data_IF_071258955400
#
_entry.id   IF_071258955400
#
_cell.length_a   1.000
_cell.length_b   1.000
_cell.length_c   1.000
_cell.angle_alpha   90.00
_cell.angle_beta   90.00
_cell.angle_gamma   90.00
#
_symmetry.space_group_name_H-M   'P 1'
#
loop_
_entity.id
_entity.type
_entity.pdbx_description
1 polymer ?
#
# COMPACT_ATOMS: atom_id res chain seq x y z
N UNK A 1 -57.24 35.05 -28.82
CA UNK A 1 -56.17 35.55 -28.04
C UNK A 1 -55.38 34.20 -27.79
N UNK A 2 -54.70 33.43 -28.14
CA UNK A 2 -53.87 32.49 -28.16
C UNK A 2 -52.57 32.37 -27.30
N UNK A 3 -52.59 31.58 -25.94
CA UNK A 3 -51.26 31.89 -25.29
C UNK A 3 -50.58 29.95 -25.24
N UNK A 4 -50.40 29.19 -26.10
CA UNK A 4 -49.69 28.13 -26.11
C UNK A 4 -48.29 28.66 -25.37
N UNK A 5 -48.08 28.25 -23.85
CA UNK A 5 -47.46 28.14 -22.88
C UNK A 5 -46.53 26.88 -23.82
N UNK A 6 -45.50 27.18 -24.37
CA UNK A 6 -44.64 25.89 -24.78
C UNK A 6 -43.51 26.18 -22.92
N UNK A 7 -43.52 24.88 -22.17
CA UNK A 7 -42.68 24.39 -21.63
C UNK A 7 -41.22 24.39 -22.01
N UNK A 8 -40.42 25.29 -22.29
CA UNK A 8 -38.91 25.12 -22.82
C UNK A 8 -38.30 24.43 -21.65
N UNK A 9 -38.49 22.93 -22.03
CA UNK A 9 -37.50 21.98 -21.10
C UNK A 9 -35.75 22.69 -21.62
N UNK A 10 -35.14 23.34 -20.91
CA UNK A 10 -33.62 23.40 -21.12
C UNK A 10 -33.10 22.49 -20.44
N UNK A 11 -33.07 21.35 -20.92
CA UNK A 11 -32.33 19.63 -20.52
C UNK A 11 -30.81 20.25 -21.62
N UNK A 12 -30.12 20.72 -20.55
CA UNK A 12 -29.08 20.96 -21.45
C UNK A 12 -28.44 19.73 -21.70
N UNK A 13 -28.17 19.29 -22.31
CA UNK A 13 -27.35 17.68 -22.37
C UNK A 13 -26.07 18.51 -22.31
N UNK A 14 -25.36 19.22 -22.52
CA UNK A 14 -23.95 19.74 -22.38
C UNK A 14 -23.34 19.80 -20.48
N UNK A 15 -24.29 19.70 -19.63
CA UNK A 15 -24.20 19.69 -18.28
C UNK A 15 -23.85 18.03 -17.92
N UNK A 16 -24.34 17.20 -18.56
CA UNK A 16 -23.60 15.52 -18.01
C UNK A 16 -22.51 15.26 -19.09
N UNK A 17 -21.28 15.13 -18.51
CA UNK A 17 -20.33 14.71 -18.31
C UNK A 17 -20.28 13.07 -18.05
N UNK A 18 -20.45 12.60 -19.76
CA UNK A 18 -20.34 10.89 -19.50
C UNK A 18 -18.77 10.10 -19.20
N UNK A 19 -19.00 9.94 -17.39
CA UNK A 19 -17.20 9.21 -17.39
C UNK A 19 -16.90 8.46 -18.43
N UNK A 20 -15.61 8.21 -18.69
CA UNK A 20 -15.36 7.30 -19.02
C UNK A 20 -15.03 6.19 -18.39
N UNK A 21 -15.13 4.72 -19.14
CA UNK A 21 -15.52 3.49 -19.10
C UNK A 21 -14.36 3.01 -17.72
N UNK A 22 -13.18 4.10 -17.62
CA UNK A 22 -11.99 3.44 -17.09
C UNK A 22 -12.46 4.27 -15.38
N UNK A 23 -13.07 5.54 -15.67
CA UNK A 23 -12.96 6.63 -14.69
C UNK A 23 -14.39 5.72 -13.85
N UNK A 24 -15.40 5.05 -14.44
CA UNK A 24 -16.40 4.08 -13.91
C UNK A 24 -15.64 3.06 -13.09
N UNK A 25 -14.83 2.27 -13.90
CA UNK A 25 -13.91 0.82 -13.23
C UNK A 25 -13.11 1.17 -11.91
N UNK A 26 -12.55 2.91 -12.12
CA UNK A 26 -11.49 3.18 -11.17
C UNK A 26 -11.98 3.26 -9.75
N UNK A 27 -12.98 3.64 -10.09
CA UNK A 27 -14.58 4.66 -9.10
C UNK A 27 -15.70 3.84 -8.16
N UNK A 28 -15.82 2.18 -8.91
CA UNK A 28 -16.82 1.48 -8.59
C UNK A 28 -16.67 0.58 -7.24
N UNK A 29 -16.20 0.87 -5.94
CA UNK A 29 -16.18 0.52 -4.74
C UNK A 29 -14.58 -0.14 -4.80
N UNK A 30 -14.24 -0.01 -3.65
CA UNK A 30 -12.99 -0.87 -2.68
C UNK A 30 -13.81 -1.95 -2.60
N UNK A 31 -13.34 -2.77 -3.16
CA UNK A 31 -14.12 -4.53 -2.84
C UNK A 31 -13.93 -4.92 -1.98
N UNK A 32 -14.26 -5.58 -1.03
CA UNK A 32 -13.68 -5.66 0.19
C UNK A 32 -12.89 -6.84 -0.20
N UNK A 33 -11.69 -6.81 -0.06
CA UNK A 33 -10.65 -8.09 -0.35
C UNK A 33 -10.71 -9.34 0.47
N UNK A 34 -10.22 -10.02 -0.62
CA UNK A 34 -10.66 -11.83 -0.39
C UNK A 34 -9.69 -11.91 0.85
N UNK A 35 -10.46 -12.31 2.12
CA UNK A 35 -10.10 -12.27 3.33
C UNK A 35 -9.26 -11.53 4.45
N UNK A 36 -9.96 -9.57 3.92
CA UNK A 36 -9.99 -8.64 4.63
C UNK A 36 -10.90 -8.77 5.89
N UNK A 37 -10.88 -9.70 7.24
CA UNK A 37 -11.21 -9.89 8.60
C UNK A 37 -9.99 -9.34 9.08
N UNK A 38 -10.10 -8.56 10.07
CA UNK A 38 -8.99 -7.94 11.06
C UNK A 38 -9.23 -8.90 11.98
N UNK A 39 -8.16 -9.42 12.47
CA UNK A 39 -7.68 -10.45 13.11
C UNK A 39 -8.54 -10.42 15.02
N UNK A 40 -7.95 -9.22 14.82
CA UNK A 40 -8.46 -8.28 16.51
C UNK A 40 -10.27 -7.54 16.14
N UNK A 41 -11.23 -7.91 15.11
CA UNK A 41 -12.58 -7.82 15.15
C UNK A 41 -13.00 -7.32 16.75
N UNK A 42 -13.60 -7.12 16.77
CA UNK A 42 -14.40 -7.27 18.38
C UNK A 42 -15.85 -8.28 18.25
N UNK A 43 -16.38 -7.73 16.49
CA UNK A 43 -17.58 -9.08 16.54
C UNK A 43 -16.86 -10.53 15.57
N UNK A 44 -16.29 -10.82 15.97
CA UNK A 44 -15.26 -12.06 15.34
C UNK A 44 -15.45 -13.46 16.18
N UNK A 45 -16.51 -13.99 15.32
CA UNK A 45 -16.47 -15.24 16.17
C UNK A 45 -15.71 -16.42 16.59
N UNK A 46 -14.31 -15.88 16.04
CA UNK A 46 -13.73 -16.86 16.91
C UNK A 46 -13.08 -17.14 17.83
N UNK A 47 -12.92 -18.19 18.31
CA UNK A 47 -12.77 -18.63 20.05
C UNK A 47 -10.98 -17.63 20.63
N UNK A 48 -11.13 -17.19 21.72
CA UNK A 48 -9.83 -16.59 22.04
C UNK A 48 -8.45 -17.52 22.09
N UNK A 49 -8.47 -19.19 21.96
CA UNK A 49 -7.58 -19.64 21.88
C UNK A 49 -6.95 -19.82 20.22
N UNK A 50 -8.25 -19.66 18.91
CA UNK A 50 -7.94 -19.65 17.71
C UNK A 50 -7.74 -18.32 16.94
N UNK A 51 -8.03 -17.27 17.60
CA UNK A 51 -7.19 -16.09 17.14
C UNK A 51 -5.90 -16.11 17.89
N UNK A 52 -5.30 -16.31 19.15
CA UNK A 52 -3.78 -16.47 19.53
C UNK A 52 -3.06 -17.27 18.52
N UNK A 53 -3.70 -18.50 18.16
CA UNK A 53 -2.83 -19.91 17.32
C UNK A 53 -2.85 -19.00 15.59
N UNK A 54 -3.91 -18.02 15.25
CA UNK A 54 -3.64 -17.35 14.10
C UNK A 54 -2.46 -16.28 14.01
N UNK A 55 -2.37 -16.06 15.23
CA UNK A 55 -1.63 -14.88 15.12
C UNK A 55 -0.55 -15.35 15.24
N UNK A 56 -0.29 -16.51 15.96
CA UNK A 56 1.43 -17.02 15.92
C UNK A 56 1.53 -17.21 15.08
N UNK A 57 0.83 -18.15 14.11
CA UNK A 57 1.20 -18.49 12.77
C UNK A 57 1.70 -17.47 11.60
N UNK A 58 1.00 -16.40 11.81
CA UNK A 58 1.13 -15.10 11.03
C UNK A 58 2.66 -14.57 11.36
N UNK A 59 3.28 -15.26 12.54
CA UNK A 59 4.64 -14.60 13.13
C UNK A 59 5.75 -15.30 12.53
N UNK A 60 5.23 -16.32 12.36
CA UNK A 60 6.36 -17.60 11.91
C UNK A 60 6.38 -17.87 10.12
N UNK A 61 4.78 -17.21 9.59
CA UNK A 61 5.29 -17.55 8.24
C UNK A 61 5.42 -16.76 7.91
N UNK A 62 5.35 -15.44 7.73
CA UNK A 62 5.44 -13.85 7.15
C UNK A 62 7.10 -13.69 7.65
N UNK A 63 7.89 -13.32 7.45
CA UNK A 63 9.08 -12.47 7.90
C UNK A 63 8.34 -11.07 8.16
N UNK A 64 7.62 -10.80 9.05
CA UNK A 64 6.65 -9.57 9.49
C UNK A 64 7.22 -8.51 9.87
N UNK A 65 7.50 -7.86 9.27
CA UNK A 65 7.71 -6.69 9.55
C UNK A 65 6.64 -6.13 10.15
N UNK A 66 6.67 -5.43 11.86
CA UNK A 66 5.51 -5.55 12.25
C UNK A 66 4.94 -3.82 11.62
N UNK A 67 6.05 -2.96 10.49
CA UNK A 67 5.58 -2.05 10.45
C UNK A 67 5.79 -2.34 8.60
N UNK A 68 5.26 -1.99 7.92
CA UNK A 68 5.66 -1.54 6.46
C UNK A 68 6.50 -0.38 6.05
N UNK A 69 6.55 0.22 7.29
CA UNK A 69 7.54 1.20 7.01
C UNK A 69 9.25 1.53 7.60
N UNK A 70 9.13 0.31 8.42
CA UNK A 70 10.24 -0.51 8.79
C UNK A 70 10.74 -1.32 7.72
N UNK A 71 12.28 -1.12 7.30
CA UNK A 71 12.67 -1.82 5.62
C UNK A 71 13.02 -2.91 7.20
N UNK A 72 13.19 -4.44 6.11
CA UNK A 72 13.61 -5.93 6.61
C UNK A 72 15.22 -5.34 6.96
N UNK A 73 16.18 -6.17 8.15
CA UNK A 73 17.02 -5.70 8.21
C UNK A 73 18.07 -5.65 7.18
N UNK A 74 17.68 -6.30 6.36
CA UNK A 74 18.77 -6.91 4.85
C UNK A 74 18.56 -6.52 3.80
N UNK A 75 17.47 -5.48 4.05
CA UNK A 75 17.21 -4.59 2.54
C UNK A 75 17.95 -3.43 2.59
N UNK A 76 18.12 -2.99 1.52
CA UNK A 76 18.77 -1.59 1.33
C UNK A 76 18.26 -0.64 1.73
N UNK A 77 18.96 0.70 2.51
CA UNK A 77 18.44 1.95 2.65
C UNK A 77 17.46 3.05 1.62
N UNK A 78 17.78 2.23 0.01
CA UNK A 78 17.52 2.53 -1.20
C UNK A 78 16.06 1.92 -1.81
N UNK A 79 16.43 0.52 -1.56
CA UNK A 79 15.52 -0.53 -2.43
C UNK A 79 13.77 0.12 -1.95
N UNK A 80 13.27 0.73 -1.10
CA UNK A 80 12.05 1.25 -0.92
C UNK A 80 11.82 2.22 -2.03
N UNK A 81 12.31 3.15 -2.00
CA UNK A 81 12.61 4.40 -2.92
C UNK A 81 12.58 3.91 -4.57
N UNK A 82 13.24 2.75 -4.65
CA UNK A 82 13.58 2.85 -6.24
C UNK A 82 12.25 1.61 -6.24
N UNK A 83 11.73 0.92 -5.70
CA UNK A 83 10.02 0.05 -5.83
C UNK A 83 9.32 0.49 -6.21
N UNK A 84 9.23 1.69 -5.32
CA UNK A 84 8.20 3.37 -5.35
C UNK A 84 8.69 4.17 -6.56
N UNK A 85 9.32 4.14 -7.33
CA UNK A 85 10.08 4.83 -8.47
C UNK A 85 10.49 6.28 -8.55
N UNK A 86 10.58 6.31 -7.00
CA UNK A 86 11.20 7.63 -6.53
C UNK A 86 12.58 7.81 -6.50
N UNK A 87 13.29 8.57 -6.32
CA UNK A 87 14.44 9.26 -6.14
C UNK A 87 14.78 8.59 -4.61
N UNK A 88 16.13 8.23 -4.16
CA UNK A 88 16.06 7.60 -2.64
C UNK A 88 16.53 9.13 -2.26
N UNK A 89 16.14 9.21 -1.12
CA UNK A 89 16.85 10.66 -0.08
C UNK A 89 18.28 10.50 0.02
N UNK A 90 18.82 11.65 -0.13
CA UNK A 90 20.95 11.44 -0.02
C UNK A 90 20.94 11.17 1.37
N UNK A 91 19.90 10.93 2.38
CA UNK A 91 20.83 10.30 3.83
C UNK A 91 20.65 8.68 3.59
N UNK A 92 19.37 8.06 2.72
CA UNK A 92 19.70 7.06 1.97
C UNK A 92 20.83 6.70 1.38
N UNK A 93 21.06 6.84 0.55
CA UNK A 93 22.28 7.03 -0.51
C UNK A 93 23.59 6.97 0.60
N UNK A 94 23.78 7.84 1.46
CA UNK A 94 24.77 7.84 2.36
C UNK A 94 24.97 6.69 3.28
N UNK A 95 24.18 6.30 3.78
CA UNK A 95 23.70 5.53 4.47
C UNK A 95 23.83 3.59 3.62
N UNK A 96 23.70 3.80 2.86
CA UNK A 96 24.04 2.85 1.55
C UNK A 96 25.52 2.79 1.49
N UNK A 97 26.44 3.99 1.16
CA UNK A 97 27.79 3.75 0.70
C UNK A 97 28.51 3.51 1.79
N UNK A 98 28.46 4.44 3.40
CA UNK A 98 29.10 3.76 4.34
C UNK A 98 28.57 2.73 4.83
N UNK A 99 27.66 1.48 4.53
CA UNK A 99 27.28 0.26 4.63
C UNK A 99 28.21 -0.64 4.07
N UNK A 100 28.30 -0.27 2.46
CA UNK A 100 29.46 -0.89 1.36
C UNK A 100 31.01 -0.93 1.73
N UNK A 101 31.15 0.55 2.37
CA UNK A 101 32.28 1.03 3.02
C UNK A 101 33.55 -0.10 3.75
N UNK A 102 32.15 -0.04 5.02
CA UNK A 102 32.20 -1.12 6.11
C UNK A 102 32.21 -2.29 5.80
N UNK A 103 31.47 -2.72 5.03
CA UNK A 103 31.89 -4.30 4.35
C UNK A 103 32.78 -4.66 3.78
N UNK A 104 33.61 -3.73 3.23
CA UNK A 104 35.04 -3.28 2.38
C UNK A 104 35.70 -3.64 3.22
N UNK A 105 35.86 -2.69 4.50
CA UNK A 105 37.03 -3.00 5.25
C UNK A 105 36.86 -3.89 6.64
N UNK A 106 35.75 -4.70 6.89
CA UNK A 106 35.32 -5.64 7.69
C UNK A 106 36.35 -6.55 6.59
N UNK A 107 35.86 -6.88 5.13
CA UNK A 107 36.69 -8.34 4.27
C UNK A 107 38.34 -7.90 3.90
N UNK A 108 38.89 -6.82 4.31
CA UNK A 108 39.86 -6.33 4.02
C UNK A 108 41.10 -6.77 5.57
N UNK A 109 40.00 -6.55 6.75
CA UNK A 109 40.30 -7.43 8.26
C UNK A 109 40.66 -8.53 8.27
N UNK A 110 39.46 -9.62 7.11
CA UNK A 110 39.27 -10.88 7.36
C UNK A 110 38.37 -11.23 7.94
N UNK A 111 37.49 -10.47 8.91
CA UNK A 111 36.10 -10.94 8.85
C UNK A 111 34.94 -11.38 8.04
N UNK A 112 34.69 -12.02 8.30
CA UNK A 112 33.51 -12.23 6.82
C UNK A 112 31.99 -11.40 7.61
N UNK A 113 31.56 -10.45 6.75
CA UNK A 113 29.69 -9.95 7.86
C UNK A 113 29.06 -10.82 7.66
#
# INVERSE_FOLDING_TARGET
MSTQSKSMAHANDGDQKSLSNQEIHDSRYEAGQLHSHLGNDPKDQRSIANRLESELKKKEEDGFNPDPNIPNKDQKPTDLAKEHGHQPSRGAEIDEQIREEEEAELRKKGIKP
#
